data_IF_675722417834
#
_entry.id   IF_675722417834
#
_cell.length_a   1.000
_cell.length_b   1.000
_cell.length_c   1.000
_cell.angle_alpha   90.00
_cell.angle_beta   90.00
_cell.angle_gamma   90.00
#
_symmetry.space_group_name_H-M   'P 1'
#
loop_
_entity.id
_entity.type
_entity.pdbx_description
1 polymer ?
#
# COMPACT_ATOMS: atom_id res chain seq x y z
N UNK A 1 -7.28 20.11 -1.82
CA UNK A 1 -6.97 19.60 -0.35
C UNK A 1 -6.38 18.13 -1.15
N UNK A 2 -5.19 17.88 -0.98
CA UNK A 2 -4.72 16.61 -1.40
C UNK A 2 -5.19 15.49 -0.38
N UNK A 3 -6.44 14.60 -0.36
CA UNK A 3 -6.73 13.87 -0.23
C UNK A 3 -5.63 12.73 -0.02
N UNK A 4 -4.51 12.25 0.98
CA UNK A 4 -3.69 10.56 1.33
C UNK A 4 -4.55 9.44 2.11
N UNK A 5 -4.62 8.64 0.89
CA UNK A 5 -4.90 7.43 1.72
C UNK A 5 -3.76 6.90 2.35
N UNK A 6 -4.44 5.80 3.56
CA UNK A 6 -2.86 5.31 3.76
C UNK A 6 -3.83 3.54 3.94
N UNK A 7 -2.28 2.71 3.59
CA UNK A 7 -2.79 1.59 3.38
C UNK A 7 -2.36 1.00 5.12
N UNK A 8 -2.68 -0.48 5.56
CA UNK A 8 -2.34 -0.13 6.95
C UNK A 8 -1.94 -1.59 6.40
N UNK A 9 -0.69 -1.59 6.90
CA UNK A 9 -0.05 -3.68 6.65
C UNK A 9 0.51 -3.93 7.96
N UNK A 10 0.36 -5.51 7.67
CA UNK A 10 1.14 -6.33 8.87
C UNK A 10 0.04 -6.15 10.84
N UNK A 11 0.50 -7.03 11.24
CA UNK A 11 0.19 -6.78 12.65
C UNK A 11 0.73 -5.26 13.99
N UNK A 12 1.72 -4.32 12.84
CA UNK A 12 2.06 -3.23 13.69
C UNK A 12 1.59 -2.11 12.93
N UNK A 13 0.47 -2.40 12.05
CA UNK A 13 -0.50 -1.49 11.01
C UNK A 13 0.70 -0.32 10.43
N UNK A 14 1.68 -0.74 9.78
CA UNK A 14 2.78 0.08 8.82
C UNK A 14 1.89 0.99 7.61
N UNK A 15 2.10 2.38 7.64
CA UNK A 15 1.64 2.53 7.06
C UNK A 15 2.46 2.68 5.72
N UNK A 16 1.52 2.88 4.27
CA UNK A 16 2.25 2.88 2.72
C UNK A 16 1.21 4.17 2.85
N UNK A 17 2.13 5.33 2.20
CA UNK A 17 1.04 6.46 1.74
C UNK A 17 0.50 6.09 0.08
N UNK A 18 -0.53 6.38 -0.35
CA UNK A 18 -0.75 6.12 -0.91
C UNK A 18 -1.12 7.55 -1.97
N UNK A 19 -0.59 8.10 -2.94
CA UNK A 19 -0.50 9.50 -3.52
C UNK A 19 -2.35 9.09 -4.38
N UNK A 20 -3.24 10.11 -4.41
CA UNK A 20 -4.21 10.24 -5.26
C UNK A 20 -4.05 9.83 -6.85
N UNK A 21 -5.06 8.89 -7.51
CA UNK A 21 -4.81 8.39 -8.80
C UNK A 21 -3.80 7.61 -8.99
N UNK A 22 -2.50 7.61 -7.64
CA UNK A 22 -1.35 6.81 -8.26
C UNK A 22 -1.86 5.29 -7.54
N UNK A 23 -1.73 4.33 -8.56
CA UNK A 23 -1.40 2.89 -8.29
C UNK A 23 0.23 2.21 -7.60
N UNK A 24 0.38 1.58 -6.47
CA UNK A 24 1.50 1.82 -5.56
C UNK A 24 1.05 -0.25 -5.71
N UNK A 25 2.48 -0.82 -6.02
CA UNK A 25 2.75 -2.56 -5.96
C UNK A 25 2.71 -2.46 -4.69
N UNK A 26 2.08 -3.54 -3.54
CA UNK A 26 2.74 -4.40 -2.86
C UNK A 26 2.63 -5.70 -2.61
N UNK A 27 3.51 -5.67 -1.58
CA UNK A 27 4.39 -7.17 -1.69
C UNK A 27 5.28 -7.19 -0.52
N UNK A 28 6.15 -8.58 -0.76
CA UNK A 28 7.60 -8.34 0.33
C UNK A 28 8.52 -7.16 0.33
N UNK A 29 8.59 -6.81 1.40
CA UNK A 29 10.09 -5.49 1.12
C UNK A 29 9.54 -4.90 2.69
N UNK A 30 10.30 -3.75 2.86
CA UNK A 30 10.68 -2.74 3.95
C UNK A 30 9.54 -2.13 4.13
N UNK A 31 9.06 -1.56 3.14
CA UNK A 31 7.89 -0.80 2.74
C UNK A 31 6.54 -1.06 3.43
N UNK A 32 6.47 -2.71 3.47
CA UNK A 32 4.79 -3.27 4.13
C UNK A 32 5.54 -4.10 5.36
N UNK A 33 6.76 -4.32 5.61
CA UNK A 33 7.11 -5.06 6.85
C UNK A 33 6.66 -6.27 6.42
N UNK A 34 6.45 -7.03 5.29
CA UNK A 34 6.05 -8.22 5.10
C UNK A 34 7.56 -9.05 4.53
N UNK A 35 7.72 -10.23 5.59
CA UNK A 35 8.75 -10.66 4.93
C UNK A 35 9.05 -12.13 5.20
N UNK A 36 7.48 -12.36 4.75
CA UNK A 36 7.11 -14.02 4.46
C UNK A 36 7.54 -14.23 3.12
N UNK A 37 8.31 -15.43 2.34
CA UNK A 37 9.32 -15.80 1.60
C UNK A 37 7.88 -16.39 0.63
N UNK A 38 6.71 -16.60 0.73
CA UNK A 38 5.65 -17.30 -0.36
C UNK A 38 5.22 -16.09 -1.01
N UNK A 39 5.29 -14.60 -0.12
CA UNK A 39 4.81 -13.31 -0.50
C UNK A 39 5.53 -12.48 -1.50
N UNK A 40 5.03 -12.87 -2.80
CA UNK A 40 5.55 -12.06 -4.07
C UNK A 40 6.19 -10.42 -3.19
N UNK A 41 7.35 -9.66 -4.09
CA UNK A 41 7.74 -8.79 -4.31
C UNK A 41 6.43 -7.45 -4.67
N UNK A 42 5.54 -8.58 -6.17
CA UNK A 42 4.79 -7.85 -7.09
C UNK A 42 3.39 -8.90 -6.57
N UNK A 43 2.66 -8.71 -5.37
CA UNK A 43 1.53 -9.73 -5.02
C UNK A 43 0.12 -8.80 -5.40
N UNK A 44 0.15 -7.64 -5.21
CA UNK A 44 -1.07 -6.34 -5.61
C UNK A 44 -0.84 -5.25 -6.24
N UNK A 45 -1.74 -4.86 -6.67
CA UNK A 45 -1.34 -3.11 -7.02
C UNK A 45 -3.14 -2.73 -6.59
N UNK A 46 -2.59 -1.57 -5.85
CA UNK A 46 -3.47 -0.57 -4.84
C UNK A 46 -3.53 0.62 -5.33
N UNK A 47 -4.36 1.54 -5.56
CA UNK A 47 -4.98 2.31 -5.72
C UNK A 47 -5.98 3.22 -4.81
N UNK A 48 -5.63 4.46 -4.59
CA UNK A 48 -6.49 5.22 -3.66
C UNK A 48 -6.95 6.32 -4.42
N UNK A 49 -8.50 6.30 -4.89
CA UNK A 49 -9.14 7.36 -6.14
C UNK A 49 -10.47 8.19 -4.75
N UNK A 50 -9.29 9.01 -4.14
CA UNK A 50 -10.86 10.58 -3.83
C UNK A 50 -11.22 10.93 -4.63
N UNK A 51 -11.07 11.14 -6.10
CA UNK A 51 -11.83 11.87 -6.66
C UNK A 51 -13.51 10.92 -6.93
N UNK A 52 -13.54 9.64 -6.72
CA UNK A 52 -14.76 9.13 -6.86
C UNK A 52 -15.64 8.87 -5.39
N UNK A 53 -15.61 10.27 -5.07
CA UNK A 53 -16.20 9.53 -3.55
C UNK A 53 -17.50 10.69 -3.95
#
# INVERSE_FOLDING_TARGET
RTSVCWLLCGKQFSRVSLENGRAVILGRGPDTGITDKKCSRHQGEEKCDTLHR
#
